data_IF_560966620200
#
_entry.id   IF_560966620200
#
_cell.length_a   1.000
_cell.length_b   1.000
_cell.length_c   1.000
_cell.angle_alpha   90.00
_cell.angle_beta   90.00
_cell.angle_gamma   90.00
#
_symmetry.space_group_name_H-M   'P 1'
#
loop_
_entity.id
_entity.type
_entity.pdbx_description
1 polymer ?
#
# COMPACT_ATOMS: atom_id res chain seq x y z
N UNK A 1 8.64 3.89 -21.26
CA UNK A 1 9.22 3.20 -20.06
C UNK A 1 9.39 4.58 -19.15
N UNK A 2 9.87 5.16 -18.98
CA UNK A 2 10.43 5.92 -18.09
C UNK A 2 8.86 7.31 -17.41
N UNK A 3 7.87 7.29 -18.37
CA UNK A 3 7.12 8.64 -17.96
C UNK A 3 6.15 6.99 -17.49
N UNK A 4 6.03 5.89 -17.78
CA UNK A 4 5.21 5.42 -16.57
C UNK A 4 6.26 4.89 -15.41
N UNK A 5 7.01 5.02 -15.18
CA UNK A 5 7.72 4.85 -13.89
C UNK A 5 7.08 6.26 -13.18
N UNK A 6 7.58 7.18 -13.51
CA UNK A 6 6.91 8.49 -12.96
C UNK A 6 5.52 8.77 -12.24
N UNK A 7 4.83 7.98 -13.23
CA UNK A 7 3.26 8.43 -13.28
C UNK A 7 3.18 6.95 -12.01
N UNK A 8 3.08 5.85 -12.25
CA UNK A 8 3.12 4.89 -11.36
C UNK A 8 3.62 5.08 -10.10
N UNK A 9 4.37 6.34 -9.63
CA UNK A 9 5.19 6.47 -8.11
C UNK A 9 4.27 7.63 -7.71
N UNK A 10 3.61 8.53 -8.73
CA UNK A 10 2.68 9.31 -8.25
C UNK A 10 1.17 8.72 -7.81
N UNK A 11 0.84 8.17 -8.81
CA UNK A 11 -0.21 6.77 -8.01
C UNK A 11 -0.08 6.59 -6.70
N UNK A 12 1.17 6.18 -6.70
CA UNK A 12 1.33 5.30 -4.93
C UNK A 12 1.99 6.43 -4.40
N UNK A 13 2.15 7.18 -4.52
CA UNK A 13 1.94 8.32 -3.63
C UNK A 13 1.00 8.88 -3.05
N UNK A 14 0.15 8.97 -3.79
CA UNK A 14 -1.19 9.92 -4.05
C UNK A 14 -2.46 8.82 -2.74
N UNK A 15 -2.09 7.53 -3.59
CA UNK A 15 -3.18 6.50 -2.43
C UNK A 15 -2.43 6.73 -1.58
N UNK A 16 -1.27 6.72 -0.89
CA UNK A 16 -0.59 6.25 0.14
C UNK A 16 -1.20 7.90 1.18
N UNK A 17 -0.82 8.75 0.63
CA UNK A 17 -1.25 10.03 1.13
C UNK A 17 -3.11 10.09 1.39
N UNK A 18 -3.86 9.32 0.39
CA UNK A 18 -5.37 9.31 1.35
C UNK A 18 -5.41 8.57 2.10
N UNK A 19 -4.97 7.03 2.10
CA UNK A 19 -5.12 6.65 3.19
C UNK A 19 -4.19 6.87 4.60
N UNK A 20 -3.49 7.75 3.96
CA UNK A 20 -2.86 8.33 5.86
C UNK A 20 -3.86 9.01 6.05
N UNK A 21 -4.23 9.99 5.45
CA UNK A 21 -5.48 10.66 5.68
C UNK A 21 -7.05 9.97 6.52
N UNK A 22 -7.07 8.85 6.03
CA UNK A 22 -8.08 7.66 6.29
C UNK A 22 -7.89 7.15 7.64
N UNK A 23 -6.65 6.81 7.91
CA UNK A 23 -5.80 6.09 9.63
C UNK A 23 -6.23 7.22 10.39
N UNK A 24 -5.93 8.61 10.33
CA UNK A 24 -5.90 9.22 11.61
C UNK A 24 -7.02 9.33 12.34
N UNK A 25 -8.09 9.24 12.28
CA UNK A 25 -9.86 9.38 12.49
C UNK A 25 -9.37 8.27 13.61
N UNK A 26 -9.48 7.32 12.61
CA UNK A 26 -9.01 5.59 13.75
C UNK A 26 -7.92 5.34 14.96
N UNK A 27 -6.77 6.21 15.08
CA UNK A 27 -5.95 5.99 15.35
C UNK A 27 -5.85 6.94 16.61
N UNK A 28 -6.18 7.68 16.04
CA UNK A 28 -6.10 9.28 17.54
C UNK A 28 -6.98 9.02 18.35
N UNK A 29 -8.21 7.84 18.26
CA UNK A 29 -8.97 8.21 19.45
C UNK A 29 -8.64 6.92 20.31
N UNK A 30 -8.48 7.47 21.20
CA UNK A 30 -8.44 6.27 22.66
C UNK A 30 -9.77 6.21 22.99
N UNK A 31 -10.31 4.85 22.66
CA UNK A 31 -11.82 4.57 23.22
C UNK A 31 -10.64 3.60 24.24
N UNK A 32 -11.88 3.72 25.68
CA UNK A 32 -11.72 2.64 26.56
C UNK A 32 -13.15 2.17 26.76
N UNK A 33 -13.09 1.07 26.41
CA UNK A 33 -13.96 -0.58 26.60
C UNK A 33 -14.87 -0.46 27.23
N UNK A 34 -16.01 -0.90 27.68
CA UNK A 34 -16.79 -1.24 28.63
C UNK A 34 -17.07 -2.63 28.81
N UNK A 35 -16.21 -3.51 27.93
CA UNK A 35 -15.91 -5.07 28.42
C UNK A 35 -15.14 -5.72 27.48
N UNK A 36 -14.41 -6.64 27.59
CA UNK A 36 -13.81 -7.33 26.72
C UNK A 36 -14.63 -7.70 25.44
N UNK A 37 -15.77 -8.66 25.73
CA UNK A 37 -16.48 -8.55 24.31
C UNK A 37 -16.90 -7.69 23.39
N UNK A 38 -16.83 -6.01 23.95
CA UNK A 38 -16.96 -5.02 23.27
C UNK A 38 -15.59 -4.71 22.16
N UNK A 39 -14.39 -4.40 23.54
CA UNK A 39 -12.81 -4.82 22.75
C UNK A 39 -12.94 -5.71 21.63
N UNK A 40 -13.18 -6.63 21.31
CA UNK A 40 -13.28 -7.83 20.84
C UNK A 40 -14.05 -7.53 19.45
N UNK A 41 -15.00 -6.80 19.40
CA UNK A 41 -16.48 -7.00 18.40
C UNK A 41 -15.68 -5.60 17.50
N UNK A 42 -15.14 -4.43 18.64
CA UNK A 42 -14.64 -3.32 17.59
C UNK A 42 -13.05 -3.74 17.28
N UNK A 43 -11.97 -4.71 17.59
CA UNK A 43 -11.30 -5.59 17.00
C UNK A 43 -11.56 -5.56 15.30
N UNK A 44 -12.56 -6.48 15.29
CA UNK A 44 -13.33 -7.40 14.07
C UNK A 44 -13.90 -6.32 13.18
N UNK A 45 -14.25 -5.19 13.68
CA UNK A 45 -14.71 -4.13 13.09
C UNK A 45 -13.59 -3.38 12.38
N UNK A 46 -12.67 -3.50 12.96
CA UNK A 46 -11.55 -2.69 12.59
C UNK A 46 -10.91 -3.39 11.30
N UNK A 47 -10.28 -4.55 11.55
CA UNK A 47 -9.62 -5.71 10.73
C UNK A 47 -10.89 -5.20 9.35
N UNK A 48 -11.91 -5.27 9.17
CA UNK A 48 -12.98 -5.48 8.43
C UNK A 48 -12.81 -4.03 7.74
N UNK A 49 -12.41 -3.08 8.36
CA UNK A 49 -12.16 -1.82 8.01
C UNK A 49 -10.70 -1.87 7.17
N UNK A 50 -9.67 -2.40 7.67
CA UNK A 50 -8.89 -1.99 6.97
C UNK A 50 -9.00 -2.73 5.68
N UNK A 51 -9.28 -4.56 5.70
CA UNK A 51 -9.45 -4.92 4.70
C UNK A 51 -9.81 -4.58 3.42
N UNK A 52 -10.92 -3.34 3.72
CA UNK A 52 -11.79 -2.84 3.08
C UNK A 52 -10.72 -1.68 2.66
N UNK A 53 -10.40 -0.32 3.10
CA UNK A 53 -9.36 0.31 3.06
C UNK A 53 -7.92 -0.39 1.86
N UNK A 54 -7.58 -1.63 2.06
CA UNK A 54 -6.54 -2.37 1.48
C UNK A 54 -7.76 -2.97 0.12
N UNK A 55 -8.66 -2.95 0.00
CA UNK A 55 -9.20 -3.09 -1.28
C UNK A 55 -9.99 -2.30 -2.23
N UNK A 56 -10.29 -1.21 -1.74
CA UNK A 56 -10.12 0.30 -2.27
C UNK A 56 -8.71 0.35 -2.51
N UNK A 57 -7.81 0.53 -2.39
CA UNK A 57 -6.53 0.99 -2.78
C UNK A 57 -5.96 0.34 -3.79
N UNK A 58 -6.30 -1.23 -3.65
CA UNK A 58 -6.30 -1.99 -4.73
C UNK A 58 -6.46 -1.65 -6.32
N UNK A 59 -8.03 -1.51 -5.89
CA UNK A 59 -8.56 -0.98 -6.94
C UNK A 59 -8.52 0.11 -7.97
N UNK A 60 -7.95 1.38 -6.74
CA UNK A 60 -7.37 2.80 -7.22
C UNK A 60 -6.11 2.37 -8.02
N UNK A 61 -5.20 1.47 -7.44
CA UNK A 61 -4.24 1.43 -8.39
C UNK A 61 -4.37 0.61 -9.78
N UNK A 62 -5.19 -0.11 -10.00
CA UNK A 62 -5.81 -0.99 -11.25
C UNK A 62 -6.65 -0.18 -11.87
N UNK A 63 -7.26 0.99 -11.34
CA UNK A 63 -7.96 2.05 -12.45
C UNK A 63 -6.90 2.94 -12.73
N UNK A 64 -6.67 3.52 -11.92
CA UNK A 64 -5.51 4.73 -12.38
C UNK A 64 -4.43 4.67 -13.30
N UNK A 65 -4.03 2.68 -13.11
CA UNK A 65 -3.22 2.37 -14.21
C UNK A 65 -3.88 1.99 -15.32
N UNK A 66 -4.84 1.31 -15.30
CA UNK A 66 -5.18 1.45 -16.95
C UNK A 66 -5.85 2.48 -17.32
N UNK A 67 -5.96 3.71 -16.68
CA UNK A 67 -6.76 5.11 -17.12
C UNK A 67 -5.04 5.94 -17.70
N UNK A 68 -4.41 5.85 -16.92
CA UNK A 68 -2.83 6.76 -17.21
C UNK A 68 -2.03 6.35 -17.66
N UNK A 69 -1.23 4.57 -17.62
CA UNK A 69 -0.43 4.54 -17.75
C UNK A 69 -0.53 3.56 -19.44
N UNK A 70 0.44 3.53 -20.32
CA UNK A 70 0.33 3.35 -21.68
C UNK A 70 0.58 1.91 -21.44
N UNK A 71 0.34 0.66 -22.08
CA UNK A 71 0.49 -0.40 -22.58
C UNK A 71 2.21 -0.31 -23.22
N UNK A 72 3.27 -1.49 -23.19
CA UNK A 72 4.31 -1.39 -23.30
C UNK A 72 4.15 -2.36 -24.64
N UNK A 73 3.46 -3.14 -25.13
CA UNK A 73 3.36 -4.75 -26.16
C UNK A 73 3.75 -5.72 -25.42
N UNK A 74 4.61 -6.15 -24.01
CA UNK A 74 4.63 -7.52 -23.67
C UNK A 74 4.37 -6.90 -22.21
N UNK A 75 4.04 -8.19 -21.98
CA UNK A 75 4.37 -8.45 -19.82
C UNK A 75 5.39 -8.00 -18.97
N UNK A 76 6.62 -8.20 -19.78
CA UNK A 76 7.58 -8.11 -19.36
C UNK A 76 8.10 -6.66 -19.58
N UNK A 77 7.67 -6.02 -20.68
CA UNK A 77 7.74 -4.42 -20.71
C UNK A 77 6.86 -3.44 -20.09
N UNK A 78 5.76 -3.85 -19.63
CA UNK A 78 4.64 -3.07 -18.84
C UNK A 78 5.42 -3.71 -17.43
N UNK A 79 5.41 -4.58 -16.97
CA UNK A 79 6.23 -4.41 -15.62
C UNK A 79 7.14 -3.50 -15.64
N UNK A 80 8.39 -4.01 -16.09
CA UNK A 80 9.38 -2.94 -16.00
C UNK A 80 9.29 -1.58 -16.74
N UNK A 81 7.93 -1.12 -16.97
CA UNK A 81 7.35 0.11 -17.20
C UNK A 81 7.04 0.70 -15.81
N UNK A 82 6.68 0.07 -14.47
CA UNK A 82 6.22 0.34 -13.50
C UNK A 82 7.00 -0.05 -12.02
N UNK A 83 8.15 -1.01 -12.31
CA UNK A 83 8.93 -1.39 -11.80
C UNK A 83 9.62 -1.01 -10.53
N UNK A 84 9.87 0.72 -11.01
CA UNK A 84 10.41 1.34 -10.07
C UNK A 84 9.77 1.73 -8.84
N UNK A 85 8.45 1.47 -8.24
CA UNK A 85 7.18 1.76 -7.65
C UNK A 85 7.78 0.55 -6.60
N UNK A 86 7.91 -1.01 -6.91
CA UNK A 86 7.68 -2.33 -6.52
C UNK A 86 9.47 -1.53 -6.01
N UNK A 87 10.50 -1.20 -6.62
CA UNK A 87 12.26 -1.31 -6.49
C UNK A 87 12.47 -0.30 -5.28
N UNK A 88 11.36 0.75 -5.09
CA UNK A 88 11.83 1.62 -4.15
C UNK A 88 11.11 0.97 -2.48
N UNK A 89 9.65 0.72 -2.91
CA UNK A 89 9.71 -0.32 -1.71
C UNK A 89 10.30 -0.88 -0.93
N UNK A 90 10.75 -2.11 -2.25
CA UNK A 90 12.10 -3.27 -2.16
C UNK A 90 13.22 -2.51 -1.24
N UNK A 91 13.81 -1.71 -1.74
CA UNK A 91 14.96 -1.05 -1.18
C UNK A 91 14.86 -0.28 0.46
N UNK A 92 13.62 0.30 0.36
CA UNK A 92 13.86 0.38 1.59
C UNK A 92 13.53 -0.46 2.78
N UNK A 93 12.22 -1.11 2.57
CA UNK A 93 12.28 -2.67 3.20
C UNK A 93 13.73 -3.60 3.32
N UNK A 94 14.74 -3.26 2.77
CA UNK A 94 16.05 -3.69 2.97
C UNK A 94 16.83 -2.96 3.76
N UNK A 95 16.65 -1.50 3.21
CA UNK A 95 17.32 -0.32 4.67
C UNK A 95 16.48 -0.79 6.38
N UNK A 96 15.85 -0.50 6.16
CA UNK A 96 14.74 -0.99 7.47
C UNK A 96 14.94 -2.41 8.05
N UNK A 97 15.27 -3.34 7.10
CA UNK A 97 15.31 -4.98 7.35
C UNK A 97 17.18 -4.87 8.76
N UNK A 98 17.72 -4.55 7.39
CA UNK A 98 19.28 -4.37 7.90
C UNK A 98 19.47 -3.61 8.81
N UNK A 99 19.03 -2.53 9.14
CA UNK A 99 19.09 -2.10 10.32
C UNK A 99 18.54 -2.42 11.72
N UNK A 100 17.45 -3.12 11.31
CA UNK A 100 16.77 -3.67 12.65
C UNK A 100 17.47 -4.97 12.72
N UNK A 101 18.39 -5.64 12.29
CA UNK A 101 18.98 -7.09 12.66
C UNK A 101 20.75 -6.64 13.33
N UNK A 102 20.64 -5.10 12.99
CA UNK A 102 21.91 -4.69 13.52
C UNK A 102 21.72 -3.76 15.54
N UNK A 103 20.45 -3.65 15.23
CA UNK A 103 19.64 -3.10 16.48
C UNK A 103 19.62 -3.68 17.96
N UNK A 104 19.16 -5.39 16.88
CA UNK A 104 18.21 -5.72 18.40
C UNK A 104 16.86 -5.53 18.67
N UNK A 105 16.32 -4.61 18.15
CA UNK A 105 15.31 -3.67 18.63
C UNK A 105 13.81 -4.25 18.16
N UNK A 106 13.20 -5.26 19.03
CA UNK A 106 12.18 -6.20 18.59
C UNK A 106 10.89 -5.15 18.15
N UNK A 107 11.52 -3.62 18.11
CA UNK A 107 10.16 -2.43 18.37
C UNK A 107 10.60 -2.13 16.99
N UNK A 108 9.57 -2.93 15.79
CA UNK A 108 9.64 -2.23 14.25
C UNK A 108 9.25 -0.84 14.06
N UNK A 109 8.48 -0.60 14.73
CA UNK A 109 7.68 1.18 14.44
C UNK A 109 8.60 2.37 15.33
N UNK A 110 9.47 2.32 15.63
CA UNK A 110 10.27 3.30 16.67
C UNK A 110 12.02 3.61 15.97
N UNK A 111 12.04 2.99 14.86
CA UNK A 111 13.22 3.70 13.75
C UNK A 111 12.80 4.35 12.59
N UNK A 112 13.38 5.24 12.20
CA UNK A 112 12.77 6.35 11.59
C UNK A 112 12.85 5.70 10.06
N UNK A 113 14.06 5.21 10.09
CA UNK A 113 13.48 3.93 8.77
C UNK A 113 12.15 3.24 8.36
N UNK A 114 12.20 2.59 9.25
CA UNK A 114 10.31 2.03 9.66
C UNK A 114 9.34 2.59 9.68
N UNK A 115 9.76 4.03 9.99
CA UNK A 115 8.62 4.98 9.91
C UNK A 115 8.42 5.24 7.99
N UNK A 116 9.65 5.83 7.66
CA UNK A 116 9.36 5.81 6.05
C UNK A 116 8.60 5.15 4.98
N UNK A 117 9.29 3.51 6.11
CA UNK A 117 8.99 2.08 4.92
C UNK A 117 7.15 2.33 5.33
N UNK A 118 6.67 2.55 6.84
CA UNK A 118 5.45 2.14 7.11
C UNK A 118 4.63 3.62 6.30
N UNK A 119 5.14 4.59 5.59
CA UNK A 119 4.74 5.60 4.75
C UNK A 119 4.68 4.84 3.55
N UNK A 120 5.50 3.96 3.13
CA UNK A 120 5.41 3.66 1.52
C UNK A 120 4.39 2.78 1.40
N UNK A 121 3.74 1.99 2.27
CA UNK A 121 2.43 1.12 2.43
C UNK A 121 1.43 1.90 3.69
N UNK A 122 1.58 2.76 3.50
CA UNK A 122 0.15 3.58 4.60
C UNK A 122 -1.25 2.91 4.13
N UNK A 123 -1.32 2.56 2.72
CA UNK A 123 -2.59 1.93 2.21
C UNK A 123 -3.06 0.99 3.11
N UNK A 124 -2.04 -0.50 4.25
CA UNK A 124 -1.52 -1.32 4.71
C UNK A 124 -1.62 -0.81 5.68
N UNK A 125 -1.01 0.33 6.52
CA UNK A 125 -0.80 0.41 7.60
C UNK A 125 -1.70 0.07 9.30
N UNK A 126 -3.05 0.32 8.76
CA UNK A 126 -3.96 0.33 9.43
C UNK A 126 -4.10 -1.73 9.59
N UNK A 127 -3.96 -2.52 8.69
CA UNK A 127 -4.27 -3.84 9.06
C UNK A 127 -2.84 -4.07 9.71
N UNK A 128 -1.67 -3.59 9.54
CA UNK A 128 0.02 -4.01 10.16
C UNK A 128 -0.08 -3.74 11.92
N UNK A 129 -1.29 -2.71 12.17
CA UNK A 129 -1.28 -2.25 13.18
C UNK A 129 -2.40 -3.01 13.82
N UNK A 130 -3.61 -2.76 13.54
CA UNK A 130 -4.42 -3.47 14.02
C UNK A 130 -4.26 -5.17 14.48
N UNK A 131 -3.71 -5.52 13.59
CA UNK A 131 -3.03 -7.21 13.19
C UNK A 131 -1.90 -7.27 13.79
N UNK A 132 -1.53 -6.60 14.44
CA UNK A 132 0.38 -6.54 15.43
C UNK A 132 1.04 -7.36 14.66
N UNK A 133 1.07 -7.09 13.32
CA UNK A 133 1.72 -7.84 12.31
C UNK A 133 3.53 -7.54 12.32
N UNK A 134 4.26 -8.32 12.98
CA UNK A 134 5.91 -7.37 13.23
C UNK A 134 6.49 -8.63 12.38
N UNK A 135 6.14 -9.42 11.09
CA UNK A 135 7.24 -10.47 10.66
C UNK A 135 7.51 -9.36 9.52
N UNK A 136 8.71 -8.98 9.11
CA UNK A 136 9.20 -7.49 7.98
C UNK A 136 8.89 -8.48 6.83
N UNK A 137 8.91 -9.85 6.35
CA UNK A 137 9.48 -10.60 5.38
C UNK A 137 7.42 -10.47 4.64
N UNK A 138 6.80 -10.63 5.68
CA UNK A 138 4.92 -10.16 5.43
C UNK A 138 4.73 -8.78 5.08
N UNK A 139 5.25 -7.62 5.60
CA UNK A 139 5.31 -6.49 5.42
C UNK A 139 5.63 -5.74 3.51
N UNK A 140 6.76 -6.71 3.41
CA UNK A 140 7.31 -6.83 1.74
C UNK A 140 6.28 -7.02 0.99
N UNK A 141 5.40 -7.95 1.35
CA UNK A 141 4.51 -8.19 0.23
C UNK A 141 3.76 -6.61 -0.15
N UNK A 142 2.86 -6.19 0.98
CA UNK A 142 2.45 -5.05 0.60
C UNK A 142 3.24 -3.74 -0.01
N UNK A 143 4.35 -3.57 -0.18
CA UNK A 143 5.60 -3.35 -0.94
C UNK A 143 5.06 -3.50 -2.67
N UNK A 144 4.92 -5.11 -3.07
CA UNK A 144 5.07 -5.35 -4.25
C UNK A 144 3.79 -5.51 -4.70
N UNK A 145 2.19 -5.51 -4.06
CA UNK A 145 1.13 -5.65 -4.15
C UNK A 145 0.31 -4.36 -4.97
N UNK A 146 0.97 -3.06 -5.20
CA UNK A 146 0.85 -2.14 -5.76
C UNK A 146 0.89 -2.30 -7.41
N UNK A 147 2.34 -2.70 -7.32
CA UNK A 147 2.78 -3.41 -8.75
C UNK A 147 2.03 -4.13 -9.46
N UNK A 148 1.69 -5.22 -8.99
CA UNK A 148 0.80 -6.45 -9.52
C UNK A 148 -0.14 -5.39 -10.05
N UNK A 149 -1.12 -4.69 -8.78
CA UNK A 149 -2.41 -4.20 -9.67
C UNK A 149 -2.34 -3.15 -10.25
N UNK A 150 -1.53 -2.70 -10.27
CA UNK A 150 -0.99 -1.70 -12.07
C UNK A 150 -0.55 -2.42 -12.66
N UNK A 151 0.06 -3.79 -12.76
CA UNK A 151 0.35 -4.58 -14.04
C UNK A 151 -1.32 -4.97 -14.46
N UNK A 152 -1.65 -5.40 -13.68
CA UNK A 152 -3.07 -5.97 -14.23
C UNK A 152 -3.72 -4.67 -14.68
N UNK A 153 -3.65 -3.55 -13.94
CA UNK A 153 -4.49 -2.41 -15.21
C UNK A 153 -4.20 -1.88 -16.03
N UNK A 154 -2.59 -1.81 -16.34
CA UNK A 154 -1.89 -2.03 -17.45
C UNK A 154 -2.67 -2.58 -18.79
N UNK A 155 -2.71 -3.72 -18.67
CA UNK A 155 -2.98 -5.40 -19.37
C UNK A 155 -4.27 -5.17 -19.72
N UNK A 156 -5.54 -4.97 -18.80
CA UNK A 156 -7.10 -5.06 -18.93
C UNK A 156 -7.34 -3.97 -18.23
N UNK A 157 -7.31 -2.60 -18.76
CA UNK A 157 -7.73 -1.28 -18.65
C UNK A 157 -9.23 -1.30 -18.71
N UNK A 158 -10.19 -1.02 -17.83
CA UNK A 158 -11.72 -0.77 -18.12
C UNK A 158 -11.64 0.25 -18.96
N UNK A 159 -12.38 -0.08 -20.15
CA UNK A 159 -12.80 0.11 -21.55
C UNK A 159 -13.48 1.47 -21.40
N UNK A 160 -12.74 2.71 -21.45
CA UNK A 160 -12.98 3.75 -21.97
C UNK A 160 -13.83 4.31 -23.16
N UNK A 161 -13.73 3.45 -23.75
CA UNK A 161 -14.14 3.16 -25.43
C UNK A 161 -16.05 3.24 -25.30
N UNK A 162 -16.55 3.50 -24.07
CA UNK A 162 -17.75 3.58 -23.77
C UNK A 162 -18.21 5.13 -23.00
N UNK A 163 -17.36 5.96 -23.15
CA UNK A 163 -17.34 7.08 -22.37
C UNK A 163 -16.88 8.34 -23.38
N UNK A 164 -17.39 8.90 -24.29
CA UNK A 164 -17.54 9.61 -25.27
C UNK A 164 -18.10 10.48 -24.20
N UNK A 165 -17.39 11.48 -23.43
CA UNK A 165 -18.15 13.07 -23.05
C UNK A 165 -18.50 13.86 -24.08
N UNK A 166 -19.45 13.89 -24.57
CA UNK A 166 -19.52 15.05 -25.34
C UNK A 166 -19.58 16.26 -24.56
#
# INVERSE_FOLDING_TARGET
MIKNNIRSLLIHVMINILALITYIPFHISVVKWASEEAAKNHHIVMISVAITIIAVALFLYYYFSGVFLKEQGSNFKNIMSISLTGFIGIFIWFIAFNMNLAERTNALLNSEVWQLYSLYYSYSLFLVDEAAISIPNIMLVFCIMPTLAMWVGIKYPINSSNIKVN
#
